data_IF_643683782213
#
_entry.id   IF_643683782213
#
_cell.length_a   1.000
_cell.length_b   1.000
_cell.length_c   1.000
_cell.angle_alpha   90.00
_cell.angle_beta   90.00
_cell.angle_gamma   90.00
#
_symmetry.space_group_name_H-M   'P 1'
#
loop_
_entity.id
_entity.type
_entity.pdbx_description
1 polymer ?
#
# COMPACT_ATOMS: atom_id res chain seq x y z
N UNK A 1 -16.92 1.30 -9.25
CA UNK A 1 -17.47 0.61 -7.61
C UNK A 1 -16.74 0.28 -6.67
N UNK A 2 -16.36 0.98 -5.63
CA UNK A 2 -15.12 1.21 -4.29
C UNK A 2 -15.72 0.42 -3.15
N UNK A 3 -15.16 -0.92 -2.54
CA UNK A 3 -15.51 -1.45 -1.22
C UNK A 3 -14.56 -0.80 -0.49
N UNK A 4 -13.97 0.00 0.34
CA UNK A 4 -13.29 0.47 1.38
C UNK A 4 -13.10 -0.55 2.88
N UNK A 5 -12.21 -1.70 2.69
CA UNK A 5 -12.56 -3.06 3.54
C UNK A 5 -11.89 -2.44 4.58
N UNK A 6 -10.66 -1.66 4.80
CA UNK A 6 -9.72 -0.96 5.36
C UNK A 6 -10.68 -0.10 5.75
N UNK A 7 -11.16 0.44 7.70
CA UNK A 7 -11.51 0.65 8.66
C UNK A 7 -11.92 2.26 8.29
N UNK A 8 -12.76 2.67 8.26
CA UNK A 8 -12.31 4.56 7.80
C UNK A 8 -11.51 5.00 9.56
N UNK A 9 -11.72 4.77 10.28
CA UNK A 9 -11.07 5.14 11.50
C UNK A 9 -9.48 4.59 11.43
N UNK A 10 -8.93 4.08 10.18
CA UNK A 10 -7.35 3.46 10.09
C UNK A 10 -7.02 4.68 8.72
N UNK A 11 -6.64 5.77 9.41
CA UNK A 11 -6.05 6.86 8.38
C UNK A 11 -6.60 7.11 7.13
N UNK A 12 -8.49 7.18 7.29
CA UNK A 12 -9.10 7.66 6.66
C UNK A 12 -9.58 6.59 5.37
N UNK A 13 -9.41 5.45 6.05
CA UNK A 13 -9.66 4.61 5.06
C UNK A 13 -8.74 4.52 4.00
N UNK A 14 -7.72 4.96 4.21
CA UNK A 14 -6.59 5.39 3.35
C UNK A 14 -6.91 6.60 2.12
N UNK A 15 -7.64 7.56 2.46
CA UNK A 15 -7.67 8.39 1.61
C UNK A 15 -9.05 7.91 0.90
N UNK A 16 -9.65 6.81 0.67
CA UNK A 16 -10.74 6.17 -0.26
C UNK A 16 -11.93 7.01 0.04
N UNK A 17 -12.16 7.55 1.42
CA UNK A 17 -13.49 8.27 1.73
C UNK A 17 -13.63 9.86 1.32
N UNK A 18 -12.52 10.15 1.12
CA UNK A 18 -12.49 11.79 0.39
C UNK A 18 -11.91 11.20 -1.45
N UNK A 19 -11.46 10.29 -1.35
CA UNK A 19 -10.94 10.33 -2.88
C UNK A 19 -11.92 9.57 -3.75
N UNK A 20 -12.92 8.87 -3.19
CA UNK A 20 -13.73 7.81 -4.09
C UNK A 20 -15.06 9.01 -4.39
N UNK A 21 -15.60 9.82 -3.63
CA UNK A 21 -16.58 11.09 -3.77
C UNK A 21 -16.15 12.18 -4.66
N UNK A 22 -15.35 12.12 -4.57
CA UNK A 22 -14.01 13.34 -5.51
C UNK A 22 -14.25 12.98 -6.96
N UNK A 23 -14.00 11.87 -7.27
CA UNK A 23 -14.38 10.96 -8.59
C UNK A 23 -16.03 10.30 -9.23
N UNK A 24 -16.76 10.83 -7.99
CA UNK A 24 -18.15 10.43 -8.26
C UNK A 24 -18.37 8.66 -7.69
N UNK A 25 -17.64 7.95 -7.45
CA UNK A 25 -17.84 6.64 -7.21
C UNK A 25 -18.29 6.21 -6.54
N UNK A 26 -19.44 5.07 -6.82
CA UNK A 26 -20.28 4.18 -5.81
C UNK A 26 -19.64 3.87 -4.76
N UNK A 27 -19.48 4.16 -3.70
CA UNK A 27 -18.67 3.45 -2.32
C UNK A 27 -20.07 2.32 -1.55
N UNK A 28 -19.24 1.22 -1.36
CA UNK A 28 -19.86 -0.16 -0.53
C UNK A 28 -19.20 0.34 0.60
N UNK A 29 -20.33 0.15 1.92
CA UNK A 29 -19.49 0.33 3.08
C UNK A 29 -19.75 -1.13 3.82
N UNK A 30 -18.65 -1.92 3.98
CA UNK A 30 -19.34 -3.71 4.45
C UNK A 30 -19.56 -3.54 6.26
N UNK A 31 -19.48 -2.63 6.64
CA UNK A 31 -19.65 -2.51 8.21
C UNK A 31 -19.32 -3.10 8.98
N UNK A 32 -19.42 -4.08 9.79
CA UNK A 32 -18.47 -4.74 11.00
C UNK A 32 -18.01 -6.10 10.70
N UNK A 33 -18.62 -6.63 9.44
CA UNK A 33 -18.33 -8.17 8.55
C UNK A 33 -17.33 -8.14 8.00
N UNK A 34 -16.08 -8.71 8.43
CA UNK A 34 -15.19 -8.71 7.45
C UNK A 34 -14.62 -9.61 7.07
N UNK A 35 -15.28 -10.76 7.35
CA UNK A 35 -15.17 -12.24 6.75
C UNK A 35 -15.17 -12.09 5.29
N UNK A 36 -14.44 -13.59 4.77
CA UNK A 36 -14.23 -13.84 3.25
C UNK A 36 -16.21 -13.86 2.54
N UNK A 37 -16.77 -14.70 3.10
CA UNK A 37 -18.01 -15.14 2.79
C UNK A 37 -18.49 -13.36 2.48
N UNK A 38 -18.81 -12.38 3.76
CA UNK A 38 -19.54 -11.00 3.87
C UNK A 38 -18.69 -10.27 2.69
N UNK A 39 -17.45 -10.39 2.65
CA UNK A 39 -16.93 -9.66 1.67
C UNK A 39 -16.85 -10.35 0.31
N UNK A 40 -17.28 -11.28 0.07
CA UNK A 40 -17.40 -11.92 -1.57
C UNK A 40 -19.02 -11.40 -1.66
N UNK A 41 -19.78 -11.58 -0.70
CA UNK A 41 -21.67 -11.18 -1.12
C UNK A 41 -21.42 -9.56 -1.37
N UNK A 42 -20.46 -8.80 -0.91
CA UNK A 42 -20.41 -7.41 -1.57
C UNK A 42 -19.78 -7.11 -2.94
N UNK A 43 -18.76 -7.96 -3.12
CA UNK A 43 -18.24 -7.76 -3.80
C UNK A 43 -19.17 -8.14 -5.34
N UNK A 44 -19.27 -9.36 -5.10
CA UNK A 44 -21.02 -9.58 -6.56
C UNK A 44 -21.71 -9.05 -6.58
N UNK A 45 -22.42 -9.07 -5.23
CA UNK A 45 -24.18 -8.14 -5.56
C UNK A 45 -23.77 -6.80 -5.90
N UNK A 46 -23.03 -6.15 -5.56
CA UNK A 46 -22.40 -4.68 -5.67
C UNK A 46 -21.49 -4.72 -7.02
N UNK A 47 -21.34 -5.35 -7.60
CA UNK A 47 -20.73 -5.51 -8.60
C UNK A 47 -19.03 -4.64 -8.63
N UNK A 48 -18.56 -4.99 -7.64
CA UNK A 48 -16.94 -3.85 -7.06
C UNK A 48 -15.85 -4.31 -7.95
N UNK A 49 -15.32 -3.40 -8.16
CA UNK A 49 -14.26 -3.39 -9.26
C UNK A 49 -13.02 -2.68 -8.38
N UNK A 50 -12.99 -2.20 -7.79
CA UNK A 50 -11.60 -1.90 -6.41
C UNK A 50 -11.71 -2.41 -5.22
N UNK A 51 -11.00 -2.09 -4.57
CA UNK A 51 -11.14 -2.63 -3.48
C UNK A 51 -9.92 -2.55 -2.72
N UNK A 52 -9.54 -2.48 -1.07
CA UNK A 52 -8.50 -1.81 -0.50
C UNK A 52 -8.30 -2.34 1.14
N UNK A 53 -7.22 -4.03 1.33
CA UNK A 53 -7.68 -3.78 2.92
C UNK A 53 -5.84 -4.61 3.33
N UNK A 54 -5.80 -4.88 4.40
CA UNK A 54 -4.72 -5.25 5.20
C UNK A 54 -4.28 -6.82 4.65
N UNK A 55 -3.43 -7.61 4.26
CA UNK A 55 -3.36 -9.08 3.85
C UNK A 55 -4.39 -10.28 5.04
N UNK A 56 -4.15 -10.35 5.92
CA UNK A 56 -5.18 -10.40 6.38
C UNK A 56 -6.71 -11.12 6.01
N UNK A 57 -7.27 -9.45 5.81
CA UNK A 57 -8.67 -9.78 4.92
C UNK A 57 -9.12 -10.57 3.93
N UNK A 58 -7.79 -10.41 2.96
CA UNK A 58 -7.39 -11.04 1.53
C UNK A 58 -7.54 -12.60 1.82
N UNK A 59 -6.28 -12.90 2.67
CA UNK A 59 -6.14 -14.28 3.09
C UNK A 59 -7.70 -15.10 3.26
N UNK A 60 -8.48 -14.26 3.90
CA UNK A 60 -10.12 -15.04 4.14
C UNK A 60 -10.98 -14.76 3.02
N UNK A 61 -10.79 -14.02 1.99
CA UNK A 61 -11.52 -14.10 0.74
C UNK A 61 -11.08 -15.52 0.38
N UNK A 62 -9.72 -15.24 -0.22
CA UNK A 62 -9.15 -16.40 -0.99
C UNK A 62 -9.50 -17.45 -0.35
N UNK A 63 -9.12 -17.77 0.62
CA UNK A 63 -9.91 -19.32 1.46
C UNK A 63 -11.27 -19.60 1.17
N UNK A 64 -12.03 -18.61 1.47
CA UNK A 64 -13.12 -18.70 1.18
C UNK A 64 -13.73 -18.87 -0.78
N UNK A 65 -12.92 -18.08 -1.26
CA UNK A 65 -13.00 -18.85 -2.97
C UNK A 65 -12.75 -20.22 -2.97
N UNK A 66 -11.23 -20.38 -2.48
CA UNK A 66 -10.53 -22.17 -2.66
C UNK A 66 -11.56 -23.02 -2.60
N UNK A 67 -12.38 -22.79 -1.09
CA UNK A 67 -13.15 -23.36 -0.68
C UNK A 67 -14.81 -23.91 -1.09
N UNK A 68 -15.17 -22.65 -2.16
CA UNK A 68 -16.79 -22.44 -2.48
C UNK A 68 -16.81 -22.96 -4.26
N UNK A 69 -14.82 -22.49 -4.95
CA UNK A 69 -15.06 -22.75 -6.26
C UNK A 69 -15.99 -21.02 -7.03
N UNK A 70 -15.94 -20.06 -6.20
CA UNK A 70 -16.21 -18.85 -6.48
C UNK A 70 -15.45 -17.80 -7.48
N UNK A 71 -15.70 -16.99 -8.03
CA UNK A 71 -15.35 -16.37 -9.26
C UNK A 71 -14.93 -15.02 -8.84
N UNK A 72 -14.18 -13.98 -9.29
CA UNK A 72 -14.33 -12.57 -9.09
C UNK A 72 -14.68 -11.80 -10.13
N UNK A 73 -15.75 -12.04 -10.70
CA UNK A 73 -15.87 -11.43 -12.35
C UNK A 73 -15.81 -10.15 -13.12
N UNK A 74 -16.13 -9.36 -11.03
CA UNK A 74 -16.41 -7.99 -11.82
C UNK A 74 -14.89 -7.32 -10.84
N UNK A 75 -14.56 -7.43 -9.77
CA UNK A 75 -13.20 -7.19 -9.75
C UNK A 75 -12.13 -7.10 -10.08
N UNK A 76 -11.49 -5.89 -10.28
CA UNK A 76 -10.11 -5.74 -11.10
C UNK A 76 -8.67 -5.42 -10.69
N UNK A 77 -8.90 -5.01 -9.32
CA UNK A 77 -7.64 -4.01 -8.67
C UNK A 77 -7.96 -4.33 -7.17
N UNK A 78 -7.05 -5.00 -6.35
CA UNK A 78 -7.18 -4.33 -4.78
C UNK A 78 -5.76 -3.99 -4.47
N UNK A 79 -6.10 -3.11 -4.00
CA UNK A 79 -4.79 -2.29 -2.98
C UNK A 79 -4.11 -3.12 -1.73
N UNK A 80 -3.06 -3.80 -1.49
CA UNK A 80 -2.92 -4.26 0.08
C UNK A 80 -1.85 -3.14 0.60
N UNK A 81 -2.06 -3.11 1.91
CA UNK A 81 -1.10 -2.29 2.89
C UNK A 81 -1.35 -2.37 4.14
N UNK A 82 -0.29 -1.63 4.98
CA UNK A 82 -0.52 -2.08 6.46
C UNK A 82 0.12 -3.13 7.02
N UNK A 83 0.60 -3.86 6.07
CA UNK A 83 2.34 -4.57 6.04
C UNK A 83 2.34 -5.26 4.94
N UNK A 84 3.56 -6.12 4.78
CA UNK A 84 4.03 -6.62 3.64
C UNK A 84 3.24 -7.16 3.00
N UNK A 85 3.13 -7.54 1.48
CA UNK A 85 1.81 -8.24 0.81
C UNK A 85 2.86 -9.42 0.54
N UNK A 86 2.48 -10.86 1.41
CA UNK A 86 3.00 -12.29 1.08
C UNK A 86 2.78 -12.01 -0.60
N UNK A 87 4.02 -13.12 -1.51
CA UNK A 87 3.62 -12.93 -2.95
C UNK A 87 3.05 -14.07 -3.27
N UNK A 88 2.28 -15.30 -2.25
CA UNK A 88 1.32 -16.42 -2.30
C UNK A 88 -0.17 -15.30 -2.56
N UNK A 89 -0.41 -14.35 -1.86
CA UNK A 89 -1.66 -12.95 -2.36
C UNK A 89 -1.71 -13.12 -3.90
N UNK A 90 -0.39 -12.08 -4.40
CA UNK A 90 -0.03 -11.44 -5.12
C UNK A 90 -0.33 -13.00 -6.59
N UNK A 91 0.02 -13.86 -6.24
CA UNK A 91 -0.02 -14.76 -6.97
C UNK A 91 -1.70 -15.41 -7.51
N UNK A 92 -1.87 -15.41 -6.05
CA UNK A 92 -3.53 -16.38 -6.21
C UNK A 92 -4.73 -15.08 -6.84
N UNK A 93 -3.93 -13.58 -6.64
CA UNK A 93 -5.31 -12.96 -7.43
C UNK A 93 -5.05 -12.91 -8.71
N UNK A 94 -3.25 -12.69 -9.18
CA UNK A 94 -3.81 -12.71 -10.63
C UNK A 94 -3.61 -13.78 -11.55
N UNK A 95 -3.34 -14.57 -11.08
CA UNK A 95 -3.44 -16.35 -12.00
C UNK A 95 -4.84 -16.96 -11.97
N UNK A 96 -5.45 -17.06 -10.81
CA UNK A 96 -6.69 -17.73 -10.57
C UNK A 96 -7.40 -16.49 -10.78
N UNK A 97 -7.33 -15.53 -10.30
CA UNK A 97 -9.19 -14.44 -10.73
C UNK A 97 -9.04 -13.57 -11.61
N UNK A 98 -7.45 -13.10 -11.95
CA UNK A 98 -7.66 -11.84 -12.95
C UNK A 98 -7.47 -10.92 -12.59
N UNK A 99 -7.20 -10.57 -10.82
CA UNK A 99 -6.83 -9.41 -10.37
C UNK A 99 -5.86 -8.78 -9.73
N UNK A 100 -5.55 -7.50 -10.43
CA UNK A 100 -4.23 -6.60 -9.90
C UNK A 100 -4.43 -7.05 -8.77
N UNK A 101 -2.68 -7.02 -7.96
CA UNK A 101 -2.23 -6.29 -6.83
C UNK A 101 -1.57 -5.27 -7.03
N UNK A 102 -2.17 -4.17 -5.91
CA UNK A 102 -1.22 -3.19 -5.74
C UNK A 102 -0.79 -2.94 -4.42
N UNK A 103 0.74 -3.08 -4.03
CA UNK A 103 1.40 -3.16 -2.72
C UNK A 103 1.12 -1.60 -2.59
N UNK A 104 0.63 -1.09 -1.72
CA UNK A 104 0.92 0.37 -0.75
C UNK A 104 1.57 0.73 0.65
N UNK A 105 2.66 1.31 0.73
CA UNK A 105 3.27 1.56 2.07
C UNK A 105 2.69 3.12 2.50
N UNK A 106 2.12 3.27 3.16
CA UNK A 106 2.00 4.42 3.94
C UNK A 106 2.03 4.26 5.72
N UNK A 107 1.68 5.29 6.60
CA UNK A 107 1.32 5.50 7.99
C UNK A 107 0.66 6.50 7.98
N UNK A 108 -0.01 6.92 9.57
CA UNK A 108 -1.22 7.99 9.48
C UNK A 108 -0.40 9.43 9.52
N UNK A 109 0.29 9.54 9.86
CA UNK A 109 1.44 10.33 9.40
C UNK A 109 1.55 11.22 8.19
N UNK A 110 1.54 10.52 6.90
CA UNK A 110 1.51 10.52 5.60
C UNK A 110 0.37 10.85 4.93
N UNK A 111 -1.03 10.94 5.54
CA UNK A 111 -2.47 10.97 5.28
C UNK A 111 -2.99 10.11 4.65
N UNK A 112 -2.74 8.78 4.17
CA UNK A 112 -1.59 7.80 5.05
C UNK A 112 -0.62 7.58 3.16
N UNK A 113 -1.20 7.95 2.21
CA UNK A 113 -0.25 7.09 0.91
C UNK A 113 1.28 7.74 0.74
N UNK A 114 2.49 6.85 1.11
CA UNK A 114 3.42 7.03 0.87
C UNK A 114 3.69 6.51 -0.25
N UNK A 115 3.77 5.20 -0.70
CA UNK A 115 3.61 4.91 -2.42
C UNK A 115 3.20 3.36 -2.80
N UNK A 116 3.26 3.85 -3.98
CA UNK A 116 2.16 2.73 -5.07
C UNK A 116 3.26 1.52 -5.73
N UNK A 117 3.09 0.45 -5.48
CA UNK A 117 3.66 -0.32 -6.53
C UNK A 117 2.36 -0.57 -8.17
N UNK A 118 2.86 0.42 -8.91
CA UNK A 118 1.93 0.13 -10.24
C UNK A 118 3.16 -0.37 -11.21
N UNK A 119 2.76 -1.02 -12.30
CA UNK A 119 3.98 -1.44 -12.96
C UNK A 119 4.56 0.12 -14.00
N UNK A 120 5.75 0.09 -13.99
CA UNK A 120 6.49 1.60 -14.59
C UNK A 120 6.61 1.09 -16.05
N UNK A 121 6.84 1.88 -17.43
CA UNK A 121 6.64 1.25 -18.41
C UNK A 121 7.83 0.68 -18.56
N UNK A 122 9.53 1.03 -17.99
CA UNK A 122 10.64 0.38 -17.83
C UNK A 122 10.67 -1.26 -17.33
N UNK A 123 9.23 -1.59 -17.13
CA UNK A 123 9.56 -2.90 -16.14
C UNK A 123 8.42 -3.66 -16.74
N UNK A 124 7.42 -2.69 -17.63
CA UNK A 124 5.94 -3.80 -18.30
C UNK A 124 6.52 -4.99 -19.27
N UNK A 125 7.65 -5.53 -19.49
CA UNK A 125 8.07 -6.84 -20.29
C UNK A 125 8.14 -7.70 -19.21
N UNK A 126 8.36 -7.67 -17.89
CA UNK A 126 8.54 -8.62 -17.22
C UNK A 126 7.74 -9.64 -17.08
N UNK A 127 8.11 -10.81 -16.71
CA UNK A 127 6.77 -12.15 -16.64
C UNK A 127 7.45 -12.77 -15.38
N UNK A 128 6.50 -13.46 -14.75
CA UNK A 128 6.89 -14.66 -13.86
C UNK A 128 7.24 -13.86 -12.71
N UNK A 129 8.95 -14.72 -12.14
CA UNK A 129 9.28 -14.37 -10.92
C UNK A 129 9.29 -12.84 -10.88
N UNK A 130 11.01 -12.43 -12.10
CA UNK A 130 11.14 -10.87 -12.16
C UNK A 130 10.06 -9.46 -11.82
N UNK A 131 9.01 -10.05 -12.58
CA UNK A 131 7.75 -9.52 -12.10
C UNK A 131 7.45 -9.15 -11.26
N UNK A 132 7.27 -10.66 -10.28
CA UNK A 132 6.71 -10.63 -8.95
C UNK A 132 7.79 -10.65 -7.58
N UNK A 133 8.86 -10.14 -8.26
CA UNK A 133 9.97 -9.44 -7.48
C UNK A 133 9.93 -7.72 -7.70
N UNK A 134 9.76 -7.16 -8.28
CA UNK A 134 8.73 -5.79 -8.36
C UNK A 134 7.58 -5.36 -7.45
N UNK A 135 6.44 -6.32 -8.21
CA UNK A 135 5.55 -6.22 -7.49
C UNK A 135 5.50 -6.83 -5.81
N UNK A 136 6.74 -7.35 -5.10
CA UNK A 136 6.79 -7.51 -3.72
C UNK A 136 7.09 -6.54 -3.05
N UNK A 137 7.44 -5.30 -3.86
CA UNK A 137 8.32 -4.29 -3.31
C UNK A 137 6.79 -3.05 -2.89
N UNK A 138 7.18 -2.45 -2.27
CA UNK A 138 5.88 -1.25 -1.28
C UNK A 138 5.76 0.06 -2.51
N UNK A 139 6.22 -0.07 -3.29
CA UNK A 139 6.01 0.69 -4.68
C UNK A 139 6.99 2.05 -4.58
N UNK A 140 6.42 3.24 -5.58
CA UNK A 140 7.37 4.20 -5.68
C UNK A 140 6.42 5.22 -5.30
N UNK A 141 7.02 6.83 -4.62
CA UNK A 141 6.52 7.62 -3.94
C UNK A 141 5.19 8.49 -5.21
N UNK A 142 4.18 8.63 -5.32
CA UNK A 142 3.23 9.57 -5.89
C UNK A 142 3.91 11.47 -6.18
N UNK A 143 3.29 11.87 -7.35
CA UNK A 143 3.83 13.01 -6.81
C UNK A 143 3.36 13.92 -5.84
N UNK A 144 4.52 14.65 -5.35
CA UNK A 144 4.08 15.25 -4.22
C UNK A 144 4.53 14.11 -2.34
N UNK A 145 4.91 13.83 -2.46
CA UNK A 145 5.93 12.94 -2.02
C UNK A 145 7.25 12.93 -2.17
N UNK A 146 8.16 13.29 -1.55
CA UNK A 146 9.78 13.17 -1.65
C UNK A 146 9.92 11.86 -0.01
N UNK A 147 10.94 10.80 -1.01
CA UNK A 147 11.54 9.90 -0.15
C UNK A 147 12.80 10.13 -0.21
N UNK A 148 13.77 9.94 0.84
CA UNK A 148 15.52 9.53 0.82
C UNK A 148 15.47 8.41 2.25
N UNK A 149 16.92 7.81 2.00
CA UNK A 149 17.48 6.92 2.88
C UNK A 149 18.67 7.67 3.20
N UNK A 150 18.71 7.37 4.52
CA UNK A 150 20.05 8.09 5.02
C UNK A 150 20.58 7.30 6.28
N UNK A 151 21.94 7.21 6.39
CA UNK A 151 22.77 6.80 7.52
C UNK A 151 22.74 7.25 8.59
N UNK A 152 23.21 6.51 10.12
CA UNK A 152 23.13 7.53 11.06
C UNK A 152 23.61 8.53 11.54
N UNK A 153 24.13 9.23 10.38
CA UNK A 153 24.97 10.53 10.56
C UNK A 153 24.13 11.69 9.60
N UNK A 154 22.64 11.11 9.44
CA UNK A 154 21.86 11.94 8.57
C UNK A 154 22.25 12.31 6.80
N UNK A 155 23.48 11.55 6.38
CA UNK A 155 24.21 11.40 5.31
C UNK A 155 23.34 10.74 4.43
N UNK A 156 22.95 11.31 2.86
CA UNK A 156 22.03 10.72 1.71
C UNK A 156 22.82 9.80 1.82
N UNK A 157 22.49 8.13 1.34
CA UNK A 157 22.31 7.42 0.68
C UNK A 157 22.29 7.26 -0.59
N UNK A 158 22.75 6.46 -1.69
CA UNK A 158 22.52 6.32 -3.13
C UNK A 158 21.33 5.30 -3.63
N UNK A 159 20.37 5.67 -4.37
CA UNK A 159 19.18 4.89 -5.02
C UNK A 159 19.71 3.59 -5.43
N UNK A 160 20.51 2.64 -5.12
CA UNK A 160 21.54 1.81 -5.65
C UNK A 160 20.35 0.00 -5.85
N UNK A 161 19.57 0.28 -4.75
CA UNK A 161 18.63 -0.84 -4.23
C UNK A 161 18.77 -1.66 -3.78
N UNK A 162 20.19 -1.53 -2.83
CA UNK A 162 20.85 -2.07 -2.14
C UNK A 162 21.72 -1.80 -0.75
N UNK A 163 21.97 -0.47 -1.26
CA UNK A 163 22.40 0.73 0.40
C UNK A 163 20.87 0.37 1.29
N UNK A 164 21.11 0.17 2.26
CA UNK A 164 19.65 0.49 3.60
C UNK A 164 20.53 1.71 4.31
N UNK A 165 19.02 2.03 4.48
CA UNK A 165 19.44 3.17 5.19
C UNK A 165 17.98 3.90 6.22
N UNK A 166 17.93 5.06 7.19
CA UNK A 166 16.42 5.37 7.93
C UNK A 166 15.98 6.00 6.54
N UNK A 167 14.56 5.49 6.09
CA UNK A 167 13.62 6.12 5.53
C UNK A 167 12.98 7.46 6.02
N UNK A 168 13.20 8.89 4.98
CA UNK A 168 12.71 9.87 5.28
C UNK A 168 11.63 10.46 4.42
N UNK A 169 10.64 10.83 4.93
CA UNK A 169 9.35 11.27 3.91
C UNK A 169 9.36 12.70 4.14
N UNK A 170 8.94 13.74 3.02
CA UNK A 170 8.27 14.63 3.28
C UNK A 170 7.08 15.01 2.15
N UNK A 171 6.07 16.09 2.13
CA UNK A 171 5.45 16.57 1.24
C UNK A 171 4.25 17.06 2.00
N UNK A 172 3.31 17.95 1.24
CA UNK A 172 2.32 18.63 1.12
C UNK A 172 1.41 18.12 2.53
N UNK A 173 1.24 16.32 2.30
CA UNK A 173 0.34 15.68 2.98
C UNK A 173 1.19 15.03 4.35
N UNK A 174 2.41 15.58 4.63
CA UNK A 174 2.93 14.50 5.59
C UNK A 174 2.84 15.62 6.77
N UNK A 175 3.17 14.62 7.89
CA UNK A 175 2.79 15.49 9.23
C UNK A 175 4.34 16.58 9.40
N UNK A 176 4.14 17.56 10.01
CA UNK A 176 5.13 18.55 10.57
C UNK A 176 5.69 18.42 12.58
N UNK A 177 4.87 17.41 12.79
CA UNK A 177 4.53 17.66 14.21
C UNK A 177 3.24 16.62 14.26
N UNK A 178 3.65 16.09 15.59
CA UNK A 178 2.53 15.20 16.46
C UNK A 178 1.67 16.47 17.48
N UNK A 179 0.48 16.15 17.55
CA UNK A 179 -0.18 17.31 18.55
C UNK A 179 0.27 17.00 19.85
N UNK A 180 0.55 18.33 20.35
CA UNK A 180 1.03 17.82 21.86
C UNK A 180 2.59 18.18 21.92
N UNK A 181 3.61 18.05 20.53
CA UNK A 181 5.02 18.48 20.63
C UNK A 181 5.60 16.78 20.95
N UNK A 182 5.52 15.88 21.54
CA UNK A 182 5.60 14.98 21.86
C UNK A 182 6.85 14.00 20.46
N UNK A 183 7.51 13.80 20.41
CA UNK A 183 8.44 13.45 18.84
C UNK A 183 8.18 14.58 18.35
N UNK A 184 9.09 15.50 19.05
CA UNK A 184 9.38 16.66 18.04
C UNK A 184 10.84 16.52 17.04
N UNK A 185 11.68 15.25 17.53
CA UNK A 185 12.72 14.87 17.04
C UNK A 185 12.70 13.97 15.96
N UNK A 186 11.71 13.36 15.42
CA UNK A 186 11.39 13.24 14.46
C UNK A 186 11.50 13.84 12.73
N UNK A 187 10.94 15.15 13.24
CA UNK A 187 11.10 16.30 12.05
C UNK A 187 12.24 17.23 12.44
N UNK A 188 12.90 17.14 10.83
CA UNK A 188 14.02 18.48 10.96
C UNK A 188 13.62 19.86 10.15
N UNK A 189 14.51 20.43 10.01
CA UNK A 189 13.77 22.19 9.82
C UNK A 189 14.05 21.84 8.66
N UNK A 190 14.19 20.93 7.38
CA UNK A 190 13.98 21.07 6.22
C UNK A 190 12.63 20.26 5.80
N UNK A 191 11.96 19.61 6.81
CA UNK A 191 10.41 19.35 7.13
C UNK A 191 10.32 17.88 6.85
N UNK A 192 11.70 17.12 6.93
CA UNK A 192 11.31 16.01 6.50
C UNK A 192 11.07 15.10 7.80
N UNK A 193 10.49 14.03 8.04
CA UNK A 193 9.81 12.73 8.73
C UNK A 193 10.45 11.98 8.82
N UNK A 194 11.51 11.72 9.48
CA UNK A 194 11.72 10.02 9.79
C UNK A 194 10.68 9.02 10.25
N UNK A 195 10.56 8.14 9.66
CA UNK A 195 9.53 7.20 9.43
C UNK A 195 9.71 5.64 10.33
N UNK A 196 11.03 5.84 11.16
CA UNK A 196 11.43 4.94 11.66
C UNK A 196 11.56 3.11 11.01
N UNK A 197 11.09 3.56 9.61
CA UNK A 197 11.48 2.44 8.72
C UNK A 197 12.67 2.34 8.52
N UNK A 198 13.62 1.09 8.04
CA UNK A 198 14.89 1.15 7.33
C UNK A 198 14.42 0.28 6.12
N UNK A 199 15.26 1.28 4.73
CA UNK A 199 14.63 0.61 3.63
C UNK A 199 15.49 0.89 2.80
N UNK A 200 15.68 0.52 1.47
CA UNK A 200 16.80 0.76 0.41
C UNK A 200 15.55 1.05 -0.52
N UNK A 201 16.39 2.20 -1.73
CA UNK A 201 15.46 2.33 -2.88
C UNK A 201 15.91 1.98 -4.01
N UNK A 202 15.52 1.39 -5.16
CA UNK A 202 16.16 1.29 -6.59
C UNK A 202 16.54 2.69 -6.84
N UNK A 203 17.06 2.59 -8.27
CA UNK A 203 17.06 3.69 -9.82
C UNK A 203 15.88 3.37 -10.51
N UNK A 204 14.91 3.00 -10.39
CA UNK A 204 13.75 3.05 -10.93
C UNK A 204 12.62 3.69 -9.39
N UNK A 205 13.01 3.74 -8.57
CA UNK A 205 12.78 4.98 -7.45
C UNK A 205 11.61 3.62 -6.82
N UNK A 206 11.75 2.54 -6.54
CA UNK A 206 10.80 1.51 -5.85
C UNK A 206 11.88 1.50 -4.26
N UNK A 207 10.72 1.56 -3.66
CA UNK A 207 11.13 1.61 -1.66
C UNK A 207 11.19 -0.05 -1.61
N UNK A 208 11.89 -0.34 -0.72
CA UNK A 208 11.53 -2.15 0.00
C UNK A 208 12.05 -1.60 1.18
N UNK A 209 11.00 -1.92 2.49
CA UNK A 209 11.07 -1.80 3.52
C UNK A 209 12.35 -3.21 3.94
N UNK A 210 13.02 -3.39 4.65
CA UNK A 210 13.93 -4.37 5.25
C UNK A 210 13.66 -4.55 6.99
N UNK A 211 13.95 -3.57 7.54
CA UNK A 211 13.36 -3.32 8.87
C UNK A 211 12.80 -2.20 9.76
N UNK A 212 12.60 -2.39 10.94
CA UNK A 212 12.07 -1.23 11.79
C UNK A 212 13.79 -0.86 12.74
N UNK A 213 13.90 0.96 12.51
CA UNK A 213 14.96 1.31 13.08
C UNK A 213 14.44 1.43 14.73
N UNK A 214 15.16 0.59 15.83
CA UNK A 214 14.84 0.59 17.15
C UNK A 214 15.14 1.74 17.91
#
# INVERSE_FOLDING_TARGET
TILPVVPMFHANAWGLGQSAPMIGAKLIMPGCKMDGASIYELLDTEKVTFSAAVPTVWLMLLQHLEETGKELPYLKRVVIGGSSCPRAITTKFQDNYDVEVIHAWGMTEMSPLGTLCTMKPGYAGLEGEARLDVQGKQGYPPFGVEMKVTDDDNKEQPWDGKTFGRLKVRGPAVARAYYGGVGSEQFDEEGWFDTGDVAHIDPGGYMQITDRAK
#
